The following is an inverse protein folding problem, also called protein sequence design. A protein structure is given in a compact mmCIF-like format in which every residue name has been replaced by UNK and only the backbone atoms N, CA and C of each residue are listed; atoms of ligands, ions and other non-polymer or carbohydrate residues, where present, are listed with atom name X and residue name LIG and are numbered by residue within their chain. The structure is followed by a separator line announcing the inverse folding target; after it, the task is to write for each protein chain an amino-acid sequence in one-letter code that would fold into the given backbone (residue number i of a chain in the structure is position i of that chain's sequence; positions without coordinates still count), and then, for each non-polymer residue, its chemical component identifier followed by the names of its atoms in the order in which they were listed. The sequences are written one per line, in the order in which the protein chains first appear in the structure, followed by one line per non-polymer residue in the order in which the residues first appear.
data_IF_766725018044
#
_entry.id   IF_766725018044
#
_cell.length_a   1.000
_cell.length_b   1.000
_cell.length_c   1.000
_cell.angle_alpha   90.00
_cell.angle_beta   90.00
_cell.angle_gamma   90.00
#
_symmetry.space_group_name_H-M   'P 1'
#
loop_
_entity.id
_entity.type
_entity.pdbx_description
1 polymer ?
#
# COMPACT_ATOMS: atom_id res chain seq x y z
N UNK A 1 -2.20 -0.64 14.49
CA UNK A 1 -1.73 0.44 13.09
C UNK A 1 -1.19 -0.68 12.76
N UNK A 2 -0.78 -0.93 11.07
CA UNK A 2 -0.04 -1.91 9.81
C UNK A 2 0.18 -0.74 9.04
N UNK A 3 1.57 -1.65 8.81
CA UNK A 3 2.12 -0.76 7.64
C UNK A 3 1.52 -1.50 5.89
N UNK A 4 1.40 -0.66 5.07
CA UNK A 4 1.28 -0.93 3.91
C UNK A 4 2.21 -0.15 2.70
N UNK A 5 2.14 -1.08 1.72
CA UNK A 5 3.12 -0.24 0.23
C UNK A 5 1.60 -0.69 -0.46
N UNK A 6 1.44 0.88 -1.02
CA UNK A 6 0.68 0.99 -2.21
C UNK A 6 1.18 1.33 -2.94
N UNK A 7 1.16 0.63 -4.12
CA UNK A 7 1.22 1.40 -5.43
C UNK A 7 0.11 0.95 -6.24
N UNK A 8 0.64 2.14 -7.38
CA UNK A 8 -0.80 2.21 -8.82
C UNK A 8 -0.10 3.17 -9.73
N UNK A 9 -0.54 2.66 -10.88
CA UNK A 9 -0.70 3.09 -12.25
C UNK A 9 -1.71 3.87 -12.32
N UNK A 10 -1.59 5.10 -12.99
CA UNK A 10 -2.79 5.98 -13.56
C UNK A 10 -3.37 5.90 -14.92
N UNK A 11 -4.52 5.92 -15.00
CA UNK A 11 -5.14 5.63 -16.43
C UNK A 11 -4.35 6.06 -17.42
N UNK A 12 -4.77 6.37 -18.92
CA UNK A 12 -3.82 7.50 -19.43
C UNK A 12 -5.19 8.82 -19.61
N UNK A 13 -6.03 8.89 -19.54
CA UNK A 13 -7.06 10.39 -19.31
C UNK A 13 -6.62 10.83 -17.76
N UNK A 14 -6.36 10.15 -16.75
CA UNK A 14 -5.37 10.96 -15.57
C UNK A 14 -4.23 11.36 -16.04
N UNK A 15 -3.28 10.53 -16.48
CA UNK A 15 -1.94 11.66 -16.73
C UNK A 15 -1.88 12.88 -17.96
N UNK A 16 -3.25 12.25 -18.48
CA UNK A 16 -3.34 13.96 -19.71
C UNK A 16 -4.00 14.65 -18.95
N UNK A 17 -4.77 14.61 -17.77
CA UNK A 17 -5.60 15.52 -17.04
C UNK A 17 -4.39 16.15 -15.98
N UNK A 18 -3.47 15.53 -15.30
CA UNK A 18 -2.52 16.01 -14.83
C UNK A 18 -1.15 16.66 -15.85
N UNK A 19 -0.74 16.88 -16.96
CA UNK A 19 -0.11 16.98 -17.56
C UNK A 19 -0.49 18.53 -18.04
N UNK A 20 -1.97 18.88 -18.33
CA UNK A 20 -2.85 19.56 -18.60
C UNK A 20 -3.15 20.35 -17.62
N UNK A 21 -2.47 20.07 -16.71
CA UNK A 21 -3.16 20.80 -14.68
C UNK A 21 -2.48 19.96 -13.61
N UNK A 22 -1.53 20.49 -13.63
CA UNK A 22 -0.49 19.25 -12.43
C UNK A 22 -0.94 20.27 -11.30
N UNK A 23 -0.97 18.94 -10.78
CA UNK A 23 -1.79 19.40 -8.88
C UNK A 23 -0.86 18.47 -8.12
N UNK A 24 -0.73 19.29 -7.07
CA UNK A 24 -0.15 18.15 -5.39
C UNK A 24 -0.95 16.76 -5.17
N UNK A 25 -0.41 15.94 -5.86
CA UNK A 25 -0.92 14.41 -5.86
C UNK A 25 -0.51 13.82 -4.14
N UNK A 26 0.37 14.38 -3.61
CA UNK A 26 0.90 13.82 -2.42
C UNK A 26 -0.23 14.66 -1.01
N UNK A 27 -0.57 16.02 -1.41
CA UNK A 27 -1.73 16.73 -0.10
C UNK A 27 -2.79 15.64 -0.53
N UNK A 28 -3.12 15.38 -1.75
CA UNK A 28 -4.84 14.67 -2.02
C UNK A 28 -4.42 13.66 -1.33
N UNK A 29 -3.55 12.46 -1.81
CA UNK A 29 -3.57 10.85 -1.03
C UNK A 29 -3.26 11.45 1.00
N UNK A 30 -2.40 12.20 0.88
CA UNK A 30 -2.88 12.60 2.66
C UNK A 30 -4.22 12.92 3.23
N UNK A 31 -4.65 13.65 2.86
CA UNK A 31 -5.93 13.99 2.83
C UNK A 31 -7.31 12.34 3.02
N UNK A 32 -6.93 11.79 1.86
CA UNK A 32 -7.82 10.44 1.88
C UNK A 32 -7.35 9.63 3.23
N UNK A 33 -5.82 9.85 3.05
CA UNK A 33 -5.21 8.46 4.13
C UNK A 33 -6.12 9.41 5.16
N UNK A 34 -5.70 10.38 5.88
CA UNK A 34 -5.96 10.77 7.00
C UNK A 34 -7.57 10.65 7.24
N UNK A 35 -8.47 10.32 6.08
CA UNK A 35 -9.85 10.51 5.94
C UNK A 35 -10.16 9.03 6.60
N UNK A 36 -9.35 8.23 6.24
CA UNK A 36 -9.58 6.55 6.77
C UNK A 36 -8.68 6.67 8.29
N UNK A 37 -8.38 7.12 8.37
CA UNK A 37 -7.67 7.47 10.49
C UNK A 37 -6.09 6.30 10.20
N UNK A 38 -5.47 6.69 9.20
CA UNK A 38 -4.47 6.93 8.42
C UNK A 38 -3.22 7.61 8.47
N UNK A 39 -1.68 7.32 8.07
CA UNK A 39 -0.74 8.34 7.90
C UNK A 39 -0.13 8.00 6.66
N UNK A 40 -0.05 8.74 5.95
CA UNK A 40 0.42 8.98 4.79
C UNK A 40 2.17 9.07 5.21
N UNK A 41 3.07 7.94 5.23
CA UNK A 41 4.76 7.83 5.54
C UNK A 41 5.08 8.90 4.26
N UNK A 42 5.25 8.51 3.29
CA UNK A 42 5.36 8.37 2.11
C UNK A 42 4.86 8.89 0.70
N UNK A 43 5.11 9.63 -0.55
CA UNK A 43 4.08 9.49 -1.44
C UNK A 43 5.82 9.61 -2.85
N UNK A 44 6.04 8.75 -3.39
CA UNK A 44 6.73 9.06 -4.46
C UNK A 44 6.50 8.66 -5.47
N UNK A 45 6.53 9.35 -6.71
CA UNK A 45 6.46 8.92 -8.25
C UNK A 45 7.67 7.86 -8.62
N UNK A 46 7.54 7.18 -9.58
CA UNK A 46 8.42 6.00 -10.18
C UNK A 46 8.54 6.24 -11.43
N UNK A 47 9.73 5.38 -11.97
CA UNK A 47 9.81 4.93 -13.00
C UNK A 47 9.54 3.31 -12.94
N UNK A 48 9.08 2.80 -14.51
CA UNK A 48 8.64 1.14 -14.12
C UNK A 48 7.25 1.09 -14.55
N UNK A 49 6.62 -0.60 -13.26
CA UNK A 49 5.53 -0.49 -13.66
C UNK A 49 4.38 0.24 -12.96
N UNK A 50 5.51 0.99 -11.89
CA UNK A 50 4.09 1.62 -11.30
C UNK A 50 4.61 3.43 -11.33
N UNK A 51 3.64 3.95 -11.24
CA UNK A 51 3.39 5.25 -11.42
C UNK A 51 4.02 5.90 -10.23
N UNK A 52 2.97 5.68 -9.03
CA UNK A 52 3.49 6.35 -7.77
C UNK A 52 3.53 4.86 -6.57
N UNK A 53 4.43 5.25 -5.79
CA UNK A 53 4.34 4.45 -4.79
C UNK A 53 4.18 5.13 -3.28
N UNK A 54 3.23 4.51 -2.59
CA UNK A 54 2.84 5.22 -1.08
C UNK A 54 3.06 4.06 0.30
N UNK A 55 3.64 4.67 1.22
CA UNK A 55 4.30 3.99 2.27
C UNK A 55 3.16 4.37 3.30
N UNK A 56 2.26 3.82 4.12
CA UNK A 56 0.85 3.95 4.17
C UNK A 56 0.95 3.58 5.88
N UNK A 57 0.80 4.17 6.71
CA UNK A 57 0.04 3.52 7.89
C UNK A 57 -1.61 3.23 7.97
N UNK A 58 -1.92 2.04 8.54
CA UNK A 58 -3.43 2.45 8.32
C UNK A 58 -4.13 1.52 9.73
N UNK A 59 -5.12 2.10 10.27
CA UNK A 59 -5.99 0.82 11.63
C UNK A 59 -6.02 -0.34 11.67
N UNK A 60 -6.67 -1.00 10.13
CA UNK A 60 -6.67 -2.12 9.92
C UNK A 60 -6.68 -2.24 8.52
N UNK A 61 -6.58 -3.52 8.08
CA UNK A 61 -6.89 -3.82 6.33
C UNK A 61 -7.94 -3.07 5.83
N UNK A 62 -9.06 -3.22 6.69
CA UNK A 62 -10.94 -2.65 6.48
C UNK A 62 -10.91 -1.21 5.71
N UNK A 63 -9.88 -0.77 6.76
CA UNK A 63 -9.86 1.03 6.66
C UNK A 63 -8.87 1.31 5.18
N UNK A 64 -7.72 0.11 4.89
CA UNK A 64 -6.63 0.39 4.05
C UNK A 64 -7.63 -0.04 2.69
N UNK A 65 -8.25 -1.05 2.78
CA UNK A 65 -9.36 -1.23 1.36
C UNK A 65 -10.81 -0.14 0.89
N UNK A 66 -10.77 0.55 2.15
CA UNK A 66 -11.84 1.56 2.17
C UNK A 66 -10.82 2.62 1.37
N UNK A 67 -10.03 2.77 1.55
CA UNK A 67 -8.79 3.81 1.06
C UNK A 67 -8.97 3.78 -0.42
N UNK A 68 -8.09 2.37 -1.00
CA UNK A 68 -8.14 1.74 -2.03
C UNK A 68 -9.16 1.60 -3.11
N UNK A 69 -10.57 1.47 -2.91
CA UNK A 69 -11.53 1.45 -2.93
C UNK A 69 -12.50 2.72 -3.62
N UNK A 70 -11.67 3.87 -2.80
CA UNK A 70 -12.33 5.12 -3.00
C UNK A 70 -11.33 5.62 -3.99
N UNK A 71 -10.02 5.58 -3.93
CA UNK A 71 -8.93 5.83 -5.32
C UNK A 71 -9.68 4.98 -6.51
N UNK A 72 -10.13 3.86 -6.49
CA UNK A 72 -10.46 2.85 -7.22
C UNK A 72 -11.72 3.53 -8.26
N UNK A 73 -12.73 3.64 -7.24
CA UNK A 73 -14.04 4.31 -7.85
C UNK A 73 -13.63 5.66 -8.62
N UNK A 74 -12.61 6.29 -8.46
CA UNK A 74 -12.58 7.54 -9.40
C UNK A 74 -12.10 7.63 -10.56
N UNK A 75 -12.17 6.36 -10.63
CA UNK A 75 -11.62 5.71 -12.39
C UNK A 75 -10.10 6.34 -12.72
N UNK A 76 -9.11 7.18 -11.98
CA UNK A 76 -7.85 7.23 -12.50
C UNK A 76 -7.00 6.42 -12.18
N UNK A 77 -7.17 5.61 -11.54
CA UNK A 77 -6.34 4.23 -11.73
C UNK A 77 -6.56 2.95 -12.63
N UNK A 78 -5.56 2.52 -13.33
CA UNK A 78 -5.40 1.33 -14.11
C UNK A 78 -5.21 0.60 -13.67
N UNK A 79 -4.50 0.51 -12.69
CA UNK A 79 -4.11 -1.09 -11.81
C UNK A 79 -3.43 -0.72 -10.66
N UNK A 80 -3.35 -1.12 -9.52
CA UNK A 80 -3.46 -1.42 -8.44
C UNK A 80 -2.51 -2.22 -7.68
N UNK A 81 -1.53 -1.89 -6.30
CA UNK A 81 -1.10 -3.21 -5.92
C UNK A 81 -1.15 -3.08 -4.59
N UNK A 82 -1.59 -3.61 -2.77
CA UNK A 82 -1.13 -3.40 -2.38
C UNK A 82 -0.32 -4.71 -1.26
N UNK A 83 0.77 -3.96 -0.66
CA UNK A 83 1.53 -5.42 0.28
C UNK A 83 1.51 -4.77 1.68
N UNK A 84 0.84 -5.72 2.30
CA UNK A 84 1.07 -5.84 3.62
C UNK A 84 2.17 -5.94 4.26
N UNK A 85 2.93 -4.99 5.02
CA UNK A 85 4.08 -4.96 5.56
C UNK A 85 3.88 -5.01 6.62
N UNK A 86 5.16 -5.47 7.12
CA UNK A 86 5.55 -6.28 8.65
C UNK A 86 6.91 -5.51 9.32
N UNK A 87 6.98 -5.11 10.73
CA UNK A 87 7.78 -4.55 11.45
C UNK A 87 8.95 -5.87 11.35
N UNK A 88 10.28 -5.17 11.64
CA UNK A 88 11.48 -6.22 11.98
C UNK A 88 11.06 -7.15 13.47
N UNK A 89 10.47 -6.20 14.26
CA UNK A 89 10.46 -6.78 15.41
C UNK A 89 8.84 -7.82 15.42
N UNK A 90 7.75 -7.47 14.66
CA UNK A 90 6.75 -8.30 14.61
C UNK A 90 7.70 -9.78 13.81
N UNK A 91 8.42 -9.53 12.91
CA UNK A 91 8.93 -10.37 12.34
C UNK A 91 9.94 -11.00 13.19
N UNK A 92 9.97 -10.70 13.94
CA UNK A 92 11.31 -11.38 14.87
C UNK A 92 9.95 -12.48 15.61
N UNK A 93 9.43 -11.64 16.62
CA UNK A 93 8.41 -12.39 17.02
C UNK A 93 7.43 -14.13 16.23
N UNK A 94 7.59 -13.52 15.31
CA UNK A 94 7.28 -14.41 14.09
C UNK A 94 8.02 -15.55 14.15
N UNK A 95 9.08 -15.08 14.28
CA UNK A 95 10.39 -16.41 13.52
C UNK A 95 10.65 -16.84 15.05
N UNK A 96 10.36 -16.43 16.19
CA UNK A 96 10.57 -17.22 17.38
C UNK A 96 8.87 -18.11 17.93
N UNK A 97 7.86 -17.96 17.11
CA UNK A 97 6.86 -18.78 16.86
C UNK A 97 6.84 -20.10 15.97
N UNK A 98 7.69 -19.22 14.88
CA UNK A 98 8.28 -20.36 13.85
C UNK A 98 9.26 -21.57 14.80
N UNK A 99 10.19 -21.46 15.40
CA UNK A 99 10.80 -21.96 16.01
C UNK A 99 10.43 -23.37 17.00
N UNK A 100 8.85 -22.29 17.42
CA UNK A 100 7.96 -23.39 18.66
C UNK A 100 7.55 -24.81 17.79
N UNK A 101 7.25 -24.33 16.70
CA UNK A 101 5.94 -25.54 15.55
C UNK A 101 6.78 -25.83 14.47
N UNK A 102 8.42 -25.75 14.36
CA UNK A 102 8.89 -26.53 13.28
C UNK A 102 8.65 -27.42 13.34
N UNK A 103 8.78 -28.11 13.97
CA UNK A 103 8.71 -29.75 14.59
C UNK A 103 7.67 -30.47 14.42
N UNK A 104 6.20 -29.58 13.73
CA UNK A 104 4.93 -30.33 13.30
C UNK A 104 5.23 -30.16 11.76
N UNK A 105 6.00 -29.53 11.29
CA UNK A 105 5.89 -29.41 9.53
C UNK A 105 7.18 -30.83 9.33
N UNK A 106 6.36 -31.43 8.63
CA UNK A 106 6.95 -32.74 7.40
C UNK A 106 7.77 -31.64 6.08
N UNK A 107 8.91 -31.74 5.64
CA UNK A 107 9.35 -31.71 4.39
C UNK A 107 8.77 -32.36 3.70
N UNK A 108 8.67 -31.90 2.03
CA UNK A 108 8.54 -33.04 0.81
C UNK A 108 9.65 -34.10 0.33
N UNK A 109 10.93 -33.32 0.73
CA UNK A 109 12.04 -34.29 0.55
C UNK A 109 12.47 -34.88 1.89
N UNK A 110 11.93 -34.94 3.05
CA UNK A 110 12.74 -34.91 4.59
C UNK A 110 12.85 -36.52 5.07
#
# INVERSE_FOLDING_TARGET
MSFYLYQLSYSKEAIKSMVASPSDREAAARKLIEAIGGKLHHLFFAFGQWDVICLIEAPDDKALMAGAAAVASAGTVSASSTVKLMTAADAMSAMTMAGKVTGTYKPPHG
#
